data_IF_623155453243
#
_entry.id   IF_623155453243
#
_cell.length_a   1.000
_cell.length_b   1.000
_cell.length_c   1.000
_cell.angle_alpha   90.00
_cell.angle_beta   90.00
_cell.angle_gamma   90.00
#
_symmetry.space_group_name_H-M   'P 1'
#
loop_
_entity.id
_entity.type
_entity.pdbx_description
1 polymer ?
#
# COMPACT_ATOMS: atom_id res chain seq x y z
N UNK A 1 -8.76 11.52 -14.58
CA UNK A 1 -8.11 10.09 -14.82
C UNK A 1 -7.43 10.39 -13.95
N UNK A 2 -7.28 9.91 -12.73
CA UNK A 2 -6.63 9.52 -11.59
C UNK A 2 -5.25 8.93 -11.94
N UNK A 3 -5.46 8.20 -12.78
CA UNK A 3 -4.09 7.08 -13.08
C UNK A 3 -2.96 7.48 -13.14
N UNK A 4 -2.95 8.50 -13.71
CA UNK A 4 -1.26 8.83 -14.58
C UNK A 4 -0.43 8.93 -12.88
N UNK A 5 -0.87 9.78 -11.56
CA UNK A 5 0.24 9.91 -10.50
C UNK A 5 0.42 8.53 -10.08
N UNK A 6 -0.15 7.66 -9.71
CA UNK A 6 -0.16 6.87 -9.09
C UNK A 6 0.65 5.21 -10.41
N UNK A 7 0.56 5.53 -11.45
CA UNK A 7 1.13 4.70 -12.33
C UNK A 7 2.48 3.82 -12.01
N UNK A 8 3.77 4.64 -11.46
CA UNK A 8 4.88 3.57 -11.36
C UNK A 8 4.27 2.82 -9.48
N UNK A 9 3.89 3.23 -8.47
CA UNK A 9 3.05 2.73 -7.48
C UNK A 9 2.10 1.20 -7.66
N UNK A 10 1.89 1.35 -8.88
CA UNK A 10 0.78 0.65 -9.44
C UNK A 10 1.78 -0.96 -10.00
N UNK A 11 2.68 -0.35 -10.81
CA UNK A 11 3.31 -1.49 -11.65
C UNK A 11 4.31 -1.69 -10.55
N UNK A 12 4.81 -1.16 -9.34
CA UNK A 12 5.57 -1.97 -8.13
C UNK A 12 4.35 -3.21 -7.87
N UNK A 13 3.18 -2.58 -7.17
CA UNK A 13 2.72 -3.49 -6.41
C UNK A 13 2.49 -4.42 -7.18
N UNK A 14 2.05 -4.53 -8.36
CA UNK A 14 1.65 -5.91 -9.34
C UNK A 14 2.78 -6.50 -9.61
N UNK A 15 4.41 -5.97 -9.62
CA UNK A 15 5.71 -6.78 -9.88
C UNK A 15 5.99 -7.99 -8.23
N UNK A 16 5.48 -6.46 -7.24
CA UNK A 16 5.55 -7.60 -6.44
C UNK A 16 5.17 -8.50 -5.84
N UNK A 17 3.58 -8.28 -5.85
CA UNK A 17 2.55 -9.68 -6.22
C UNK A 17 2.92 -11.03 -6.24
N UNK A 18 3.42 -10.58 -7.98
CA UNK A 18 4.11 -11.72 -8.54
C UNK A 18 5.08 -12.24 -7.68
N UNK A 19 6.20 -11.58 -7.64
CA UNK A 19 7.11 -12.39 -6.29
C UNK A 19 6.82 -13.16 -4.95
N UNK A 20 6.09 -12.59 -4.08
CA UNK A 20 5.21 -12.97 -3.18
C UNK A 20 4.17 -14.40 -3.66
N UNK A 21 3.69 -14.39 -4.52
CA UNK A 21 2.67 -15.39 -5.23
C UNK A 21 3.33 -16.67 -5.70
N UNK A 22 4.76 -16.54 -6.12
CA UNK A 22 5.93 -17.44 -6.07
C UNK A 22 6.70 -17.79 -4.96
N UNK A 23 6.39 -16.90 -3.67
CA UNK A 23 7.14 -17.40 -3.02
C UNK A 23 6.62 -18.35 -1.80
N UNK A 24 7.38 -19.07 -1.48
CA UNK A 24 6.74 -20.17 -0.62
C UNK A 24 7.80 -20.39 0.69
N UNK A 25 7.01 -20.46 2.10
CA UNK A 25 8.01 -20.85 3.20
C UNK A 25 7.49 -21.69 3.56
N UNK A 26 8.54 -22.80 3.96
CA UNK A 26 8.41 -24.17 5.35
C UNK A 26 8.18 -23.71 6.73
N UNK A 27 8.36 -22.32 7.13
CA UNK A 27 8.17 -21.60 8.60
C UNK A 27 6.83 -21.62 8.70
N UNK A 28 5.84 -22.24 9.15
CA UNK A 28 4.36 -21.68 9.27
C UNK A 28 4.44 -20.28 9.71
N UNK A 29 4.96 -19.25 10.73
CA UNK A 29 4.91 -18.04 10.67
C UNK A 29 5.53 -16.87 9.47
N UNK A 30 6.38 -17.60 9.14
CA UNK A 30 6.83 -16.60 7.81
C UNK A 30 5.77 -16.91 6.56
N UNK A 31 5.28 -18.16 5.98
CA UNK A 31 4.30 -18.25 5.64
C UNK A 31 2.80 -17.12 5.55
N UNK A 32 3.10 -17.32 6.74
CA UNK A 32 1.67 -16.57 7.19
C UNK A 32 2.15 -15.09 6.72
N UNK A 33 3.17 -14.53 7.14
CA UNK A 33 3.26 -12.72 6.84
C UNK A 33 3.78 -13.08 5.22
N UNK A 34 3.73 -14.36 4.68
CA UNK A 34 3.85 -13.65 3.40
C UNK A 34 2.15 -13.91 2.64
N UNK A 35 1.36 -14.60 3.01
CA UNK A 35 -0.59 -14.75 2.67
C UNK A 35 -0.72 -13.26 3.18
N UNK A 36 -0.38 -12.73 4.68
CA UNK A 36 -1.20 -11.56 4.62
C UNK A 36 -0.49 -10.27 3.91
N UNK A 37 0.46 -10.47 3.32
CA UNK A 37 1.07 -9.02 2.13
C UNK A 37 0.82 -9.65 1.05
N UNK A 38 0.38 -10.39 0.74
CA UNK A 38 -0.50 -10.99 -0.89
C UNK A 38 -1.39 -10.30 -0.46
N UNK A 39 -2.15 -10.78 0.49
CA UNK A 39 -3.86 -9.80 0.94
C UNK A 39 -3.89 -8.54 0.73
N UNK A 40 -2.85 -7.72 1.35
CA UNK A 40 -2.59 -6.26 1.47
C UNK A 40 -2.33 -5.68 -0.04
N UNK A 41 -1.47 -6.21 -0.48
CA UNK A 41 -1.09 -5.77 -2.06
C UNK A 41 -2.43 -6.20 -2.63
N UNK A 42 -3.15 -7.33 -2.75
CA UNK A 42 -4.51 -7.21 -3.69
C UNK A 42 -5.26 -6.02 -3.36
N UNK A 43 -5.65 -6.39 -2.15
CA UNK A 43 -6.74 -5.07 -1.43
C UNK A 43 -5.86 -3.78 -2.37
N UNK A 44 -4.97 -3.54 -1.77
CA UNK A 44 -4.67 -2.44 -3.12
C UNK A 44 -4.89 -1.70 -4.02
N UNK A 45 -4.55 -3.16 -4.92
CA UNK A 45 -4.84 -3.44 -6.43
C UNK A 45 -6.21 -3.21 -7.06
N UNK A 46 -6.67 -4.07 -5.69
CA UNK A 46 -8.02 -4.02 -6.22
C UNK A 46 -9.15 -2.75 -5.84
N UNK A 47 -8.64 -1.76 -5.03
CA UNK A 47 -8.80 0.00 -4.88
C UNK A 47 -8.47 0.42 -6.17
N UNK A 48 -7.41 0.47 -6.69
CA UNK A 48 -6.94 1.03 -7.93
C UNK A 48 -8.15 0.54 -9.42
N UNK A 49 -8.39 -0.84 -8.97
CA UNK A 49 -9.50 -0.96 -10.39
C UNK A 49 -10.79 -0.56 -10.23
N UNK A 50 -10.96 -0.01 -8.78
CA UNK A 50 -12.45 0.34 -8.27
C UNK A 50 -12.59 2.19 -7.97
N UNK A 51 -11.26 2.35 -8.60
CA UNK A 51 -11.24 4.21 -8.75
C UNK A 51 -11.08 4.46 -7.36
N UNK A 52 -10.85 3.61 -6.71
CA UNK A 52 -10.62 3.90 -4.90
C UNK A 52 -9.38 4.07 -3.98
N UNK A 53 -8.25 3.97 -4.61
CA UNK A 53 -7.02 4.35 -4.47
C UNK A 53 -6.83 5.84 -3.82
N UNK A 54 -5.66 5.49 -2.75
CA UNK A 54 -5.46 7.02 -2.52
C UNK A 54 -6.22 8.13 -1.61
N UNK A 55 -7.54 7.24 -1.44
CA UNK A 55 -8.90 7.55 -0.63
C UNK A 55 -8.89 6.73 0.59
N UNK A 56 -8.92 7.55 2.18
CA UNK A 56 -9.39 6.62 3.43
C UNK A 56 -10.76 6.05 3.33
N UNK A 57 -10.45 4.95 3.34
CA UNK A 57 -11.70 4.06 3.47
C UNK A 57 -12.60 4.76 4.60
N UNK A 58 -12.35 5.11 5.34
CA UNK A 58 -13.18 5.75 6.62
C UNK A 58 -14.36 6.68 6.42
N UNK A 59 -13.31 8.02 5.94
CA UNK A 59 -13.80 9.14 5.43
C UNK A 59 -14.15 9.54 4.13
N UNK A 60 -13.53 8.80 3.12
CA UNK A 60 -13.26 9.09 2.27
C UNK A 60 -12.91 10.13 1.72
N UNK A 61 -12.02 10.80 2.27
CA UNK A 61 -10.98 12.11 2.15
C UNK A 61 -9.64 11.33 1.26
N UNK A 62 -9.05 12.37 0.91
CA UNK A 62 -7.56 12.05 -0.29
C UNK A 62 -6.46 11.37 1.16
N UNK A 63 -5.85 10.72 0.82
CA UNK A 63 -4.89 10.11 1.78
C UNK A 63 -3.81 10.96 1.00
N UNK A 64 -2.94 11.80 1.23
CA UNK A 64 -1.56 12.38 0.83
C UNK A 64 -0.78 11.71 -0.11
N UNK A 65 -0.27 12.00 -0.75
CA UNK A 65 0.48 11.01 -2.05
C UNK A 65 1.84 10.55 -0.89
N UNK A 66 2.48 11.34 -0.50
CA UNK A 66 3.74 11.42 0.24
C UNK A 66 3.22 10.30 1.44
N UNK A 67 2.52 10.22 1.72
CA UNK A 67 1.89 8.76 2.71
C UNK A 67 1.80 7.22 1.91
N UNK A 68 0.91 7.47 0.64
CA UNK A 68 1.03 6.10 -0.08
C UNK A 68 2.00 6.07 -1.25
N UNK A 69 2.92 7.30 -1.09
CA UNK A 69 4.73 6.54 -1.89
C UNK A 69 5.25 5.63 -0.74
N UNK A 70 5.44 6.69 0.50
CA UNK A 70 5.68 5.32 1.54
C UNK A 70 5.44 3.82 1.85
N UNK A 71 3.73 4.16 1.76
CA UNK A 71 3.49 2.79 2.46
C UNK A 71 2.20 2.58 1.37
N UNK A 72 2.31 1.93 0.05
CA UNK A 72 1.23 1.72 -1.13
C UNK A 72 0.13 0.90 -0.70
N UNK A 73 0.13 0.07 0.63
CA UNK A 73 -0.86 -0.72 0.96
C UNK A 73 -1.62 -0.09 1.89
N UNK A 74 -1.17 1.17 2.62
CA UNK A 74 -2.41 1.95 3.20
C UNK A 74 -3.78 2.40 2.79
N UNK A 75 -4.61 1.94 3.41
CA UNK A 75 -6.06 2.24 3.08
C UNK A 75 -6.78 3.24 3.98
N UNK A 76 -6.10 3.85 5.31
CA UNK A 76 -6.71 4.81 6.14
C UNK A 76 -5.66 6.09 6.63
N UNK A 77 -6.31 7.24 6.96
CA UNK A 77 -5.28 8.70 6.73
C UNK A 77 -4.61 8.22 8.37
N UNK A 78 -5.48 7.23 8.97
CA UNK A 78 -4.37 7.02 10.90
C UNK A 78 -3.56 6.09 10.50
N UNK A 79 -3.49 5.22 9.40
CA UNK A 79 -2.61 3.87 9.45
C UNK A 79 -1.22 5.23 8.61
N UNK A 80 -1.92 5.72 7.59
CA UNK A 80 -0.84 6.93 6.99
C UNK A 80 0.08 7.94 8.08
N UNK A 81 -0.60 8.15 8.72
CA UNK A 81 -0.09 9.42 9.93
C UNK A 81 0.81 8.53 10.61
N UNK A 82 0.68 7.07 11.23
CA UNK A 82 1.39 6.63 12.06
C UNK A 82 2.83 6.27 11.63
N UNK A 83 2.97 6.22 10.44
CA UNK A 83 4.15 5.82 9.00
C UNK A 83 4.91 7.31 9.55
N UNK A 84 4.49 8.77 9.70
CA UNK A 84 5.05 9.98 9.82
C UNK A 84 6.11 9.99 10.96
N UNK A 85 5.14 8.98 12.32
CA UNK A 85 5.92 8.77 13.60
C UNK A 85 7.15 8.16 13.57
N UNK A 86 7.42 7.14 12.48
CA UNK A 86 8.59 6.50 12.86
C UNK A 86 9.16 6.80 11.36
N UNK A 87 9.09 7.63 10.60
CA UNK A 87 9.65 7.08 9.26
C UNK A 87 10.45 8.74 9.31
N UNK A 88 10.97 9.49 10.03
CA UNK A 88 11.95 10.53 10.28
C UNK A 88 11.89 11.68 9.46
N UNK A 89 10.31 11.90 9.69
CA UNK A 89 10.14 13.03 7.89
C UNK A 89 10.70 14.12 8.99
N UNK A 90 11.59 14.78 8.36
CA UNK A 90 12.34 16.00 8.14
C UNK A 90 11.28 17.27 7.96
N UNK A 91 11.28 17.78 8.98
CA UNK A 91 10.08 19.00 9.06
C UNK A 91 10.57 19.85 7.74
N UNK A 92 10.81 20.03 6.64
CA UNK A 92 11.31 20.77 5.99
C UNK A 92 10.04 22.31 6.47
N UNK A 93 10.81 23.28 7.00
CA UNK A 93 9.94 24.72 7.42
C UNK A 93 10.47 24.99 6.43
#
# INVERSE_FOLDING_TARGET
MTYDRYTSIVQELTTSLKELEASRSQHPLIQQYIDDEITEVKQALNRVRDNQYGYCEMSGEEIPFDFIKMNPTCTTLHGALEWRRFGKISSYS
#
